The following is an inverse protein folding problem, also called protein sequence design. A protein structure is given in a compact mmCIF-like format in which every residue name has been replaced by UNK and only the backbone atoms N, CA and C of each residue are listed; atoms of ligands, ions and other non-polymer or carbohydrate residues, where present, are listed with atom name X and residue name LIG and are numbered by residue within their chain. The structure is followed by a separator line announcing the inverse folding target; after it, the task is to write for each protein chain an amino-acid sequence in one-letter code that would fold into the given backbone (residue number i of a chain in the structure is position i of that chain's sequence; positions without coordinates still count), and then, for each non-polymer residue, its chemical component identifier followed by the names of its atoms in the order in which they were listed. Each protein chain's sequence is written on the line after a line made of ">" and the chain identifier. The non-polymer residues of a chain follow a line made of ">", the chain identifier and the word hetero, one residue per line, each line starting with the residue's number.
data_IF_851892893148
#
_entry.id   IF_851892893148
#
_cell.length_a   1.000
_cell.length_b   1.000
_cell.length_c   1.000
_cell.angle_alpha   90.00
_cell.angle_beta   90.00
_cell.angle_gamma   90.00
#
_symmetry.space_group_name_H-M   'P 1'
#
loop_
_entity.id
_entity.type
_entity.pdbx_description
1 polymer ?
#
# COMPACT_ATOMS: atom_id res chain seq x y z
N UNK A 1 -0.89 -16.69 -4.58
CA UNK A 1 -0.72 -16.53 -3.13
C UNK A 1 -0.76 -17.53 -2.27
N UNK A 2 -1.94 -18.61 -3.21
CA UNK A 2 -1.79 -19.85 -2.24
C UNK A 2 -0.44 -20.18 -2.32
N UNK A 3 0.73 -20.70 -3.42
CA UNK A 3 2.17 -20.90 -3.13
C UNK A 3 2.98 -19.69 -2.46
N UNK A 4 2.61 -18.61 -1.71
CA UNK A 4 3.47 -18.02 -1.00
C UNK A 4 2.90 -18.19 0.33
N UNK A 5 2.24 -19.60 1.09
CA UNK A 5 2.01 -19.56 1.82
C UNK A 5 2.81 -19.66 3.23
N UNK A 6 3.16 -18.90 4.30
CA UNK A 6 3.96 -18.82 5.27
C UNK A 6 5.38 -18.18 4.87
N UNK A 7 5.39 -17.91 3.68
CA UNK A 7 6.87 -17.69 3.10
C UNK A 7 6.98 -16.05 3.11
N UNK A 8 6.08 -14.73 3.73
CA UNK A 8 6.67 -13.45 3.75
C UNK A 8 6.69 -12.86 5.22
N UNK A 9 7.69 -11.68 5.90
CA UNK A 9 7.80 -11.44 6.58
C UNK A 9 6.91 -10.57 6.94
N UNK A 10 6.44 -9.74 6.07
CA UNK A 10 5.89 -8.50 6.29
C UNK A 10 4.64 -8.54 4.60
N UNK A 11 3.85 -7.61 4.41
CA UNK A 11 2.44 -7.41 3.10
C UNK A 11 2.40 -5.98 3.95
N UNK A 12 2.76 -4.99 2.94
CA UNK A 12 2.30 -3.68 2.83
C UNK A 12 1.18 -3.86 2.00
N UNK A 13 0.07 -3.20 2.53
CA UNK A 13 -1.25 -3.42 1.83
C UNK A 13 -1.69 -2.01 1.88
N UNK A 14 -1.40 -1.27 0.66
CA UNK A 14 -1.97 0.21 0.16
C UNK A 14 -3.91 0.14 -0.58
N UNK A 15 -4.12 -0.80 -0.54
CA UNK A 15 -5.28 -0.98 -1.65
C UNK A 15 -6.55 -0.24 -0.50
N UNK A 16 -7.05 0.19 -1.23
CA UNK A 16 -8.56 1.06 -1.03
C UNK A 16 -9.81 0.07 -1.47
N UNK A 17 -9.54 -1.04 -1.77
CA UNK A 17 -10.40 -2.06 -2.14
C UNK A 17 -10.76 -3.12 -1.06
N UNK A 18 -11.84 -3.94 -1.27
CA UNK A 18 -11.93 -4.81 -0.25
C UNK A 18 -11.23 -6.06 -0.58
N UNK A 19 -10.69 -7.02 0.01
CA UNK A 19 -9.36 -7.92 0.27
C UNK A 19 -9.60 -9.29 1.12
N UNK A 20 -9.48 -10.21 0.19
CA UNK A 20 -9.27 -11.78 1.05
C UNK A 20 -8.52 -12.07 1.78
N UNK A 21 -8.42 -10.55 3.17
CA UNK A 21 -7.80 -10.76 4.27
C UNK A 21 -7.25 -11.63 5.05
N UNK A 22 -7.79 -13.06 5.20
CA UNK A 22 -7.36 -14.28 5.26
C UNK A 22 -6.22 -14.62 4.42
N UNK A 23 -6.34 -14.76 3.44
CA UNK A 23 -5.59 -15.16 2.00
C UNK A 23 -3.92 -14.21 2.33
N UNK A 24 -4.53 -12.76 2.94
CA UNK A 24 -2.84 -12.40 3.52
C UNK A 24 -2.08 -12.62 4.20
N UNK A 25 -2.73 -13.38 5.77
CA UNK A 25 -2.53 -13.40 7.03
C UNK A 25 -1.72 -15.37 6.68
N UNK A 26 -2.34 -15.43 6.01
CA UNK A 26 -1.80 -17.16 5.64
C UNK A 26 -0.49 -17.11 4.99
N UNK A 27 -0.29 -16.31 4.01
CA UNK A 27 0.97 -15.75 3.48
C UNK A 27 2.11 -15.51 4.21
N UNK A 28 1.82 -14.89 5.30
CA UNK A 28 2.57 -14.76 6.95
C UNK A 28 3.28 -15.39 6.83
N UNK A 29 4.52 -15.86 7.29
CA UNK A 29 5.26 -16.79 8.14
C UNK A 29 4.91 -16.34 9.45
N UNK A 30 5.31 -17.24 10.57
CA UNK A 30 5.27 -17.10 11.79
C UNK A 30 5.95 -16.11 12.06
N UNK A 31 5.45 -15.05 13.13
CA UNK A 31 6.00 -13.49 13.60
C UNK A 31 5.45 -12.63 12.40
N UNK A 32 5.43 -12.78 10.94
CA UNK A 32 4.93 -11.67 10.48
C UNK A 32 3.84 -10.86 10.38
N UNK A 33 4.02 -9.65 9.44
CA UNK A 33 2.90 -8.27 9.85
C UNK A 33 2.76 -8.11 8.58
N UNK A 34 1.22 -7.93 8.60
CA UNK A 34 0.19 -7.30 7.73
C UNK A 34 0.08 -5.86 8.43
N UNK A 35 1.09 -4.89 7.47
CA UNK A 35 0.59 -3.49 7.24
C UNK A 35 -0.27 -2.71 7.00
N UNK A 36 -1.18 -2.21 7.66
CA UNK A 36 -2.57 -1.67 6.50
C UNK A 36 -2.12 -0.11 6.51
N UNK A 37 -1.87 0.54 5.23
CA UNK A 37 -1.60 1.89 5.12
C UNK A 37 -3.20 2.59 4.06
N UNK A 38 -3.43 1.21 3.07
CA UNK A 38 -5.01 1.65 2.51
C UNK A 38 -6.09 1.87 3.49
N UNK A 39 -7.21 2.40 3.12
CA UNK A 39 -8.80 2.80 4.02
C UNK A 39 -9.39 1.60 2.87
N UNK A 40 -9.55 0.77 3.00
CA UNK A 40 -10.70 -0.79 2.81
C UNK A 40 -12.04 -0.11 2.53
N UNK A 41 -13.07 0.18 1.74
CA UNK A 41 -14.54 0.28 2.22
C UNK A 41 -14.70 -0.16 3.52
N UNK A 42 -14.26 -1.45 3.68
CA UNK A 42 -15.64 -2.62 4.27
C UNK A 42 -14.78 -2.90 5.31
N UNK A 43 -15.44 -3.34 6.47
CA UNK A 43 -14.54 -3.51 7.94
C UNK A 43 -13.89 -5.05 7.36
N UNK A 44 -12.71 -5.41 7.92
CA UNK A 44 -11.90 -6.28 7.72
C UNK A 44 -12.17 -7.32 8.40
N UNK A 45 -12.50 -8.81 7.81
CA UNK A 45 -13.30 -9.88 8.19
C UNK A 45 -11.76 -10.73 8.54
N UNK A 46 -10.95 -11.05 9.49
CA UNK A 46 -10.22 -11.64 9.82
C UNK A 46 -10.30 -12.60 11.45
N UNK A 47 -9.76 -13.99 10.88
CA UNK A 47 -9.88 -15.04 11.64
C UNK A 47 -8.96 -15.07 12.53
N UNK A 48 -9.26 -15.50 13.85
CA UNK A 48 -8.46 -15.46 15.28
C UNK A 48 -7.26 -16.54 14.71
N UNK A 49 -7.65 -17.46 14.31
CA UNK A 49 -6.90 -19.13 14.72
C UNK A 49 -5.50 -18.74 13.78
N UNK A 50 -5.28 -18.44 12.52
CA UNK A 50 -4.38 -18.06 12.08
C UNK A 50 -3.17 -17.20 12.32
N UNK A 51 -3.87 -16.06 13.09
CA UNK A 51 -3.22 -15.05 13.95
C UNK A 51 -2.19 -15.91 15.02
N UNK A 52 -3.28 -16.42 15.85
CA UNK A 52 -2.77 -16.54 16.93
C UNK A 52 -1.39 -18.00 16.44
N UNK A 53 -2.14 -19.09 15.68
CA UNK A 53 -1.35 -20.05 15.73
C UNK A 53 0.10 -19.71 15.22
N UNK A 54 0.37 -18.85 14.53
CA UNK A 54 1.37 -18.32 13.76
C UNK A 54 2.33 -17.17 14.71
N UNK A 55 1.63 -16.74 15.32
CA UNK A 55 1.66 -15.30 15.99
C UNK A 55 2.22 -14.26 15.26
N UNK A 56 1.17 -14.21 14.23
CA UNK A 56 1.16 -12.95 13.18
C UNK A 56 0.47 -11.74 13.36
N UNK A 57 0.61 -10.49 12.82
CA UNK A 57 0.41 -9.19 13.84
C UNK A 57 -0.58 -8.59 12.73
N UNK A 58 -0.97 -7.76 13.06
CA UNK A 58 -2.06 -6.76 12.16
C UNK A 58 -1.47 -5.27 12.75
N UNK A 59 -0.91 -4.65 11.79
CA UNK A 59 -0.75 -3.11 12.62
C UNK A 59 -1.47 -2.18 10.86
N UNK A 60 -1.73 -1.11 11.49
CA UNK A 60 -2.01 0.55 10.69
C UNK A 60 -0.76 1.23 10.43
N UNK A 61 -0.34 2.18 9.78
CA UNK A 61 0.22 3.13 9.72
C UNK A 61 -0.17 4.71 8.72
N UNK A 62 0.15 5.23 9.74
CA UNK A 62 -0.63 6.32 9.22
C UNK A 62 0.43 7.41 8.52
N UNK A 63 0.11 8.31 7.52
CA UNK A 63 1.48 9.36 7.09
C UNK A 63 2.37 9.78 7.90
N UNK A 64 3.78 9.57 7.59
CA UNK A 64 4.63 9.80 8.46
C UNK A 64 4.61 11.55 8.70
N UNK A 65 5.12 11.24 10.08
CA UNK A 65 5.52 13.07 9.99
C UNK A 65 6.27 13.61 9.37
N UNK A 66 6.71 15.05 9.65
CA UNK A 66 7.69 15.69 8.78
C UNK A 66 9.20 15.17 8.60
N UNK A 67 9.42 14.48 9.86
CA UNK A 67 10.95 14.05 10.33
C UNK A 67 10.70 12.77 9.65
N UNK A 68 9.90 11.89 9.59
CA UNK A 68 10.03 10.89 8.75
C UNK A 68 9.84 10.67 7.20
N UNK A 69 9.48 11.99 6.74
CA UNK A 69 9.28 11.96 6.00
C UNK A 69 10.88 12.75 4.67
N UNK A 70 11.14 13.67 6.07
CA UNK A 70 12.56 14.05 5.35
C UNK A 70 13.53 13.01 5.37
N UNK A 71 13.38 11.43 6.33
CA UNK A 71 14.19 10.83 6.36
C UNK A 71 13.70 10.02 5.14
N UNK A 72 13.04 9.60 4.88
CA UNK A 72 12.15 9.33 3.74
C UNK A 72 13.20 9.82 1.91
N UNK A 73 12.47 10.96 2.32
CA UNK A 73 13.53 11.78 0.80
C UNK A 73 14.76 11.53 1.05
N UNK A 74 15.91 11.58 2.06
CA UNK A 74 17.13 11.23 1.96
C UNK A 74 17.19 9.83 1.61
N UNK A 75 16.94 8.82 1.86
CA UNK A 75 16.67 7.22 1.46
C UNK A 75 16.62 7.34 -0.39
N UNK A 76 15.41 8.23 -0.48
CA UNK A 76 14.85 8.18 -2.06
C UNK A 76 15.90 8.57 -2.79
N UNK A 77 16.43 9.92 -2.55
CA UNK A 77 17.73 10.46 -2.78
C UNK A 77 18.73 9.68 -2.86
N UNK A 78 19.41 9.10 -1.58
CA UNK A 78 20.47 8.00 -2.37
C UNK A 78 20.28 6.74 -2.82
N UNK A 79 19.16 6.29 -3.40
CA UNK A 79 18.90 5.01 -3.64
C UNK A 79 18.73 5.65 -5.05
N UNK A 80 18.23 6.58 -5.78
CA UNK A 80 17.58 6.98 -6.77
C UNK A 80 15.80 6.80 -7.09
N UNK A 81 15.68 6.63 -5.96
CA UNK A 81 14.12 6.08 -5.75
C UNK A 81 13.08 7.25 -6.50
N UNK A 82 12.79 7.07 -7.37
CA UNK A 82 11.62 8.03 -8.23
C UNK A 82 10.40 7.90 -8.84
N UNK A 83 9.32 8.33 -8.28
CA UNK A 83 7.67 8.21 -9.03
C UNK A 83 7.79 8.11 -10.25
N UNK A 84 7.03 7.26 -10.28
CA UNK A 84 6.29 7.19 -11.99
C UNK A 84 5.70 8.39 -12.17
N UNK A 85 5.52 9.69 -13.19
CA UNK A 85 4.36 9.99 -12.99
C UNK A 85 4.34 10.57 -14.76
N UNK A 86 2.95 10.86 -15.10
CA UNK A 86 2.21 11.14 -16.14
C UNK A 86 1.77 12.67 -15.77
N UNK A 87 2.40 13.58 -17.07
CA UNK A 87 2.32 15.08 -16.80
C UNK A 87 1.04 15.25 -17.20
N UNK A 88 0.12 16.42 -16.87
CA UNK A 88 -0.86 16.68 -17.40
C UNK A 88 -0.80 18.40 -17.15
N UNK A 89 -1.09 19.29 -18.51
CA UNK A 89 -1.14 20.71 -18.28
C UNK A 89 -2.49 20.94 -17.40
N UNK A 90 -2.23 22.22 -16.92
CA UNK A 90 -3.06 22.46 -15.57
C UNK A 90 -4.83 22.15 -16.21
N UNK A 91 -4.79 23.16 -17.55
CA UNK A 91 -5.85 22.85 -18.09
C UNK A 91 -6.62 21.39 -18.56
N UNK A 92 -5.81 21.05 -18.45
CA UNK A 92 -6.56 18.98 -18.45
C UNK A 92 -6.21 17.99 -17.03
N UNK A 93 -7.04 19.49 -16.14
CA UNK A 93 -7.17 18.80 -14.67
C UNK A 93 -8.61 17.55 -14.63
N UNK A 94 -9.64 17.83 -15.40
CA UNK A 94 -10.59 16.92 -15.15
C UNK A 94 -10.16 16.04 -16.14
N UNK A 95 -9.37 15.74 -17.25
CA UNK A 95 -8.78 14.92 -18.01
C UNK A 95 -8.03 13.86 -16.57
N UNK A 96 -7.30 14.41 -16.08
CA UNK A 96 -5.81 13.37 -15.32
C UNK A 96 -7.19 12.84 -14.38
N UNK A 97 -8.05 13.57 -13.06
CA UNK A 97 -8.99 13.28 -12.47
C UNK A 97 -9.87 11.75 -13.26
N UNK A 98 -10.13 11.99 -14.35
CA UNK A 98 -10.90 10.79 -15.01
C UNK A 98 -10.39 9.69 -14.86
N UNK A 99 -8.72 10.10 -15.52
CA UNK A 99 -8.05 8.64 -15.88
C UNK A 99 -7.50 7.88 -14.86
N UNK A 100 -7.44 8.85 -13.48
CA UNK A 100 -6.96 8.27 -11.87
C UNK A 100 -8.21 7.02 -11.91
N UNK A 101 -9.31 8.28 -11.40
CA UNK A 101 -10.32 7.11 -11.21
C UNK A 101 -11.02 6.16 -11.78
N UNK A 102 -10.60 5.67 -13.06
CA UNK A 102 -10.39 5.13 -14.67
C UNK A 102 -9.38 3.59 -13.81
N UNK A 103 -8.36 4.16 -13.19
CA UNK A 103 -6.98 3.65 -12.75
C UNK A 103 -6.15 3.49 -13.71
N UNK A 104 -6.48 4.12 -14.87
CA UNK A 104 -5.35 4.38 -16.15
C UNK A 104 -4.28 5.39 -16.17
N UNK A 105 -3.81 5.87 -15.19
CA UNK A 105 -2.49 6.43 -14.46
C UNK A 105 -1.51 5.54 -14.39
N UNK A 106 -0.24 5.85 -14.42
CA UNK A 106 0.95 4.60 -14.12
C UNK A 106 1.78 5.73 -13.76
N UNK A 107 1.77 6.21 -12.82
CA UNK A 107 1.22 5.74 -11.40
C UNK A 107 0.60 6.72 -10.69
N UNK A 108 0.91 8.14 -11.23
CA UNK A 108 0.74 9.83 -10.48
C UNK A 108 0.64 10.41 -11.46
N UNK A 109 -0.87 11.14 -11.62
CA UNK A 109 -1.10 12.30 -12.35
C UNK A 109 -0.44 13.38 -11.72
N UNK A 110 0.78 13.92 -12.74
CA UNK A 110 1.15 15.50 -11.69
C UNK A 110 0.38 16.68 -12.82
N UNK A 111 -0.13 17.71 -12.08
CA UNK A 111 -0.46 18.84 -13.27
C UNK A 111 0.77 19.60 -13.07
N UNK A 112 1.37 20.26 -14.32
CA UNK A 112 1.67 21.54 -14.43
C UNK A 112 0.97 22.68 -15.01
N UNK A 113 1.79 23.98 -14.92
CA UNK A 113 2.10 25.33 -15.10
C UNK A 113 2.59 25.08 -16.58
#
# INVERSE_FOLDING_TARGET
>A
MREMAGTLDLIVSTANADQEWNTYIQALRPTGTLCIVGVPPKPMAVQALPLIAGIRSITGNPTGSPSRLREMLDVAARHGVQAKTELFAMGQANEAIEKVKKNKVRYRAVLIN
#
